data_IF_634982314382
#
_entry.id   IF_634982314382
#
_cell.length_a   1.000
_cell.length_b   1.000
_cell.length_c   1.000
_cell.angle_alpha   90.00
_cell.angle_beta   90.00
_cell.angle_gamma   90.00
#
_symmetry.space_group_name_H-M   'P 1'
#
loop_
_entity.id
_entity.type
_entity.pdbx_description
1 polymer ?
#
# COMPACT_ATOMS: atom_id res chain seq x y z
N UNK A 1 -12.08 2.91 -0.22
CA UNK A 1 -11.23 2.76 0.91
C UNK A 1 -10.08 3.77 0.70
N UNK A 2 -9.22 3.27 1.51
CA UNK A 2 -7.61 3.58 0.95
C UNK A 2 -6.84 2.37 0.78
N UNK A 3 -6.22 2.12 0.16
CA UNK A 3 -4.99 0.71 -0.09
C UNK A 3 -5.08 -0.34 1.03
N UNK A 4 -6.01 -0.24 2.13
CA UNK A 4 -5.98 -1.66 2.87
C UNK A 4 -4.79 -1.83 3.13
N UNK A 5 -4.77 -2.91 4.01
CA UNK A 5 -3.61 -3.60 5.03
C UNK A 5 -3.43 -4.83 4.79
N UNK A 6 -2.47 -5.50 5.93
CA UNK A 6 -1.95 -7.02 6.25
C UNK A 6 -3.23 -8.18 6.35
N UNK A 7 -4.12 -7.36 7.25
CA UNK A 7 -5.69 -7.87 7.04
C UNK A 7 -6.56 -7.95 6.49
N UNK A 8 -6.98 -6.53 5.72
CA UNK A 8 -7.79 -6.73 4.63
C UNK A 8 -7.56 -5.78 3.74
N UNK A 9 -7.93 -6.07 2.35
CA UNK A 9 -8.13 -5.50 1.28
C UNK A 9 -8.88 -4.66 0.92
N UNK A 10 -9.49 -3.55 0.58
CA UNK A 10 -9.81 -2.25 0.12
C UNK A 10 -11.27 -2.08 0.54
N UNK A 11 -11.81 -3.29 -0.22
CA UNK A 11 -13.42 -3.82 0.39
C UNK A 11 -13.80 -4.71 1.23
N UNK A 12 -12.61 -5.32 1.95
CA UNK A 12 -13.06 -6.35 2.76
C UNK A 12 -13.91 -5.51 4.09
N UNK A 13 -14.59 -6.65 4.77
CA UNK A 13 -15.72 -6.05 5.61
C UNK A 13 -15.23 -6.92 7.33
N UNK A 14 -14.29 -7.49 6.75
CA UNK A 14 -13.77 -8.52 7.97
C UNK A 14 -12.52 -9.03 7.70
N UNK A 15 -11.85 -9.42 8.70
CA UNK A 15 -10.11 -10.06 8.52
C UNK A 15 -9.86 -11.26 7.68
N UNK A 16 -9.23 -10.86 6.92
CA UNK A 16 -8.79 -12.20 5.84
C UNK A 16 -9.70 -12.08 4.49
N UNK A 17 -10.54 -11.33 4.29
CA UNK A 17 -11.68 -11.18 3.32
C UNK A 17 -11.52 -11.13 1.94
N UNK A 18 -10.09 -11.59 1.30
CA UNK A 18 -9.44 -11.84 -0.01
C UNK A 18 -10.25 -11.50 -0.91
N UNK A 19 -11.19 -12.19 -0.80
CA UNK A 19 -12.24 -13.14 -1.99
C UNK A 19 -13.21 -12.06 -2.08
N UNK A 20 -13.66 -10.99 -1.12
CA UNK A 20 -14.95 -10.46 -1.57
C UNK A 20 -15.10 -9.88 -2.66
N UNK A 21 -16.14 -10.14 -3.20
CA UNK A 21 -16.22 -9.83 -4.72
C UNK A 21 -17.01 -8.05 -4.72
N UNK A 22 -17.39 -7.27 -3.87
CA UNK A 22 -17.65 -5.96 -3.57
C UNK A 22 -16.99 -5.23 -4.24
N UNK A 23 -17.37 -4.71 -4.81
CA UNK A 23 -16.49 -3.04 -5.34
C UNK A 23 -16.33 -1.94 -4.68
N UNK A 24 -15.38 -1.32 -4.62
CA UNK A 24 -15.11 -0.10 -3.70
C UNK A 24 -14.48 0.59 -4.86
N UNK A 25 -14.91 1.96 -4.55
CA UNK A 25 -13.98 3.22 -4.82
C UNK A 25 -12.29 3.13 -3.98
N UNK A 26 -11.07 2.88 -4.40
CA UNK A 26 -9.60 2.91 -3.31
C UNK A 26 -8.88 3.63 -4.29
N UNK A 27 -7.85 4.65 -4.08
CA UNK A 27 -6.70 4.79 -4.26
C UNK A 27 -5.63 4.06 -4.19
N UNK A 28 -5.60 2.55 -3.89
CA UNK A 28 -4.55 2.15 -3.81
C UNK A 28 -3.30 2.12 -4.90
N UNK A 29 -3.70 2.45 -6.27
CA UNK A 29 -2.71 2.29 -6.98
C UNK A 29 -2.33 3.74 -7.80
N UNK A 30 -2.99 5.15 -7.10
CA UNK A 30 -1.94 6.38 -7.38
C UNK A 30 -2.11 6.62 -5.74
N UNK A 31 -1.53 5.89 -4.79
CA UNK A 31 -1.42 5.96 -3.58
C UNK A 31 -0.31 7.51 -2.82
N UNK A 32 -0.90 8.29 -2.22
CA UNK A 32 -0.74 9.76 -1.78
C UNK A 32 -1.11 9.59 -0.25
N UNK A 33 0.04 10.57 0.32
CA UNK A 33 -0.08 10.81 1.78
C UNK A 33 -1.78 11.44 2.06
N UNK A 34 -2.09 13.04 1.13
CA UNK A 34 -3.48 14.03 1.29
C UNK A 34 -4.63 13.12 0.19
N UNK A 35 -4.25 11.99 -0.41
CA UNK A 35 -5.21 10.94 -1.25
C UNK A 35 -4.96 11.01 -2.92
N UNK A 36 -5.13 10.04 -3.17
CA UNK A 36 -4.87 9.94 -4.55
C UNK A 36 -6.27 9.47 -5.10
N UNK A 37 -6.01 9.82 -6.79
CA UNK A 37 -7.06 8.96 -7.45
C UNK A 37 -7.86 7.65 -7.60
N UNK A 38 -8.99 7.73 -7.38
CA UNK A 38 -9.39 6.39 -6.87
C UNK A 38 -9.67 5.48 -8.08
N UNK A 39 -9.89 4.37 -7.91
CA UNK A 39 -10.76 3.75 -9.26
C UNK A 39 -11.30 2.25 -8.66
N UNK A 40 -12.24 2.32 -9.22
CA UNK A 40 -13.27 0.80 -8.78
C UNK A 40 -12.46 0.45 -9.15
N UNK A 41 -12.60 -0.79 -8.43
CA UNK A 41 -12.22 -2.07 -8.35
C UNK A 41 -12.85 -3.39 -7.06
N UNK A 42 -12.23 -4.64 -7.36
CA UNK A 42 -12.76 -5.99 -6.42
C UNK A 42 -11.74 -6.64 -6.73
N UNK A 43 -11.90 -8.01 -5.83
CA UNK A 43 -11.07 -8.71 -5.23
C UNK A 43 -10.45 -9.61 -6.64
N UNK A 44 -10.84 -9.37 -8.34
CA UNK A 44 -10.63 -9.98 -9.68
C UNK A 44 -9.16 -9.29 -9.45
N UNK A 45 -8.65 -7.83 -8.89
CA UNK A 45 -7.68 -7.14 -9.17
C UNK A 45 -6.74 -7.67 -8.58
N UNK A 46 -6.78 -8.53 -7.45
CA UNK A 46 -5.68 -9.46 -6.73
C UNK A 46 -5.80 -11.44 -7.22
N UNK A 47 -6.85 -11.38 -8.26
CA UNK A 47 -7.16 -12.96 -8.31
C UNK A 47 -8.03 -13.47 -7.27
N UNK A 48 -8.67 -12.83 -5.99
CA UNK A 48 -8.91 -13.18 -5.18
C UNK A 48 -8.60 -14.13 -4.18
N UNK A 49 -6.93 -14.26 -4.32
CA UNK A 49 -6.44 -15.07 -3.88
C UNK A 49 -5.21 -14.25 -2.48
N UNK A 50 -5.09 -15.07 -1.42
CA UNK A 50 -4.43 -14.16 -0.39
C UNK A 50 -2.86 -13.44 -0.33
N UNK A 51 -2.33 -14.26 -1.41
CA UNK A 51 -0.76 -14.33 -1.87
C UNK A 51 -0.27 -13.33 -2.96
N UNK A 52 -1.39 -13.31 -3.50
CA UNK A 52 -1.46 -12.57 -4.71
C UNK A 52 -2.16 -10.65 -3.79
N UNK A 53 -2.97 -10.96 -3.21
CA UNK A 53 -3.36 -9.47 -2.18
C UNK A 53 -1.94 -9.10 -1.61
N UNK A 54 -0.82 -9.85 -0.97
CA UNK A 54 0.08 -9.74 -0.19
C UNK A 54 0.94 -8.46 -1.64
N UNK A 55 0.92 -9.39 -2.57
CA UNK A 55 2.15 -8.72 -3.92
C UNK A 55 1.48 -7.72 -4.27
N UNK A 56 0.00 -7.60 -4.67
CA UNK A 56 -0.58 -6.33 -5.29
C UNK A 56 -0.18 -4.82 -4.01
N UNK A 57 -0.45 -5.30 -2.91
CA UNK A 57 -0.49 -4.10 -1.77
C UNK A 57 0.72 -3.76 -1.72
N UNK A 58 1.64 -4.80 -2.04
CA UNK A 58 2.96 -4.53 -1.33
C UNK A 58 3.99 -3.57 -2.28
N UNK A 59 3.41 -3.95 -3.66
CA UNK A 59 3.90 -3.16 -4.91
C UNK A 59 3.32 -1.58 -4.61
N UNK A 60 2.43 -1.43 -3.99
CA UNK A 60 1.57 -0.14 -3.73
C UNK A 60 2.15 0.85 -3.07
N UNK A 61 3.40 -0.03 -2.14
CA UNK A 61 3.22 1.06 -1.63
C UNK A 61 4.58 2.01 -1.89
N UNK A 62 5.37 3.14 -1.04
CA UNK A 62 6.38 3.81 -1.63
C UNK A 62 7.77 2.96 -1.64
N UNK A 63 8.21 2.73 -2.88
CA UNK A 63 9.05 2.31 -3.39
C UNK A 63 10.03 3.06 -3.60
N UNK A 64 11.43 2.85 -4.04
CA UNK A 64 12.43 3.18 -4.72
C UNK A 64 12.11 4.23 -5.54
N UNK A 65 12.34 5.34 -5.54
CA UNK A 65 12.14 6.49 -6.32
C UNK A 65 10.44 6.68 -6.90
N UNK A 66 9.33 6.19 -5.81
CA UNK A 66 8.18 7.13 -5.87
C UNK A 66 7.94 8.07 -6.17
N UNK A 67 8.79 9.05 -5.89
CA UNK A 67 8.68 10.90 -6.44
C UNK A 67 7.34 11.21 -5.10
N UNK A 68 6.99 10.76 -4.23
CA UNK A 68 5.99 11.30 -3.51
C UNK A 68 6.60 12.12 -2.65
N UNK A 69 5.57 13.03 -2.14
CA UNK A 69 6.41 14.33 -1.29
C UNK A 69 4.89 13.91 -0.07
N UNK A 70 5.00 14.29 0.82
CA UNK A 70 4.41 14.98 2.03
C UNK A 70 5.00 16.20 2.65
N UNK A 71 3.99 17.44 2.73
CA UNK A 71 4.70 18.48 3.20
C UNK A 71 5.73 19.04 2.99
N UNK A 72 6.16 18.74 1.56
CA UNK A 72 6.85 19.10 0.84
C UNK A 72 8.66 18.24 1.11
N UNK A 73 8.54 17.24 1.86
CA UNK A 73 9.63 16.59 2.10
C UNK A 73 9.08 15.05 0.98
N UNK A 74 10.10 14.52 0.37
CA UNK A 74 9.72 13.08 -0.06
C UNK A 74 9.69 12.09 0.73
N UNK A 75 8.75 11.23 0.80
CA UNK A 75 8.69 9.85 1.33
C UNK A 75 9.87 9.12 0.92
N UNK A 76 10.27 8.46 1.67
CA UNK A 76 11.41 7.51 1.87
C UNK A 76 10.69 5.91 0.93
N UNK A 77 12.05 5.24 0.56
CA UNK A 77 11.64 3.56 0.27
C UNK A 77 11.13 3.24 0.99
N UNK A 78 9.71 2.55 1.57
CA UNK A 78 9.34 2.22 2.62
C UNK A 78 9.47 0.42 2.44
N UNK A 79 10.21 -0.14 1.31
CA UNK A 79 10.72 -1.39 1.22
C UNK A 79 11.91 -1.52 2.28
N UNK A 80 12.75 -0.68 2.66
CA UNK A 80 13.93 -0.54 3.45
C UNK A 80 13.11 -0.71 4.49
N UNK A 81 12.18 -0.81 5.38
CA UNK A 81 11.76 -1.16 6.83
C UNK A 81 11.55 -2.52 6.92
N UNK A 82 11.13 -3.12 5.60
CA UNK A 82 10.93 -4.86 5.46
C UNK A 82 12.12 -5.38 4.56
N UNK A 83 12.97 -4.81 3.71
CA UNK A 83 14.28 -5.74 3.38
C UNK A 83 15.43 -5.01 4.21
N UNK A 84 15.71 -3.74 5.24
CA UNK A 84 16.85 -3.82 5.54
C UNK A 84 16.38 -2.93 6.75
N UNK A 85 15.67 -3.72 7.96
CA UNK A 85 15.56 -3.15 8.69
C UNK A 85 16.83 -2.33 9.70
N UNK A 86 17.59 -3.14 10.27
CA UNK A 86 18.65 -2.78 11.41
C UNK A 86 19.64 -1.93 10.21
N UNK A 87 19.42 -1.79 8.90
CA UNK A 87 20.27 -0.04 8.06
C UNK A 87 19.05 1.04 8.56
N UNK A 88 17.79 0.82 8.24
CA UNK A 88 16.83 1.57 8.53
C UNK A 88 17.22 1.84 9.86
N UNK A 89 16.99 1.75 10.78
CA UNK A 89 17.33 1.67 12.23
C UNK A 89 18.58 2.92 12.46
N UNK A 90 19.51 2.14 11.55
CA UNK A 90 21.23 2.51 12.23
C UNK A 90 21.07 4.28 11.54
N UNK A 91 20.73 4.29 10.16
CA UNK A 91 20.78 5.48 9.44
C UNK A 91 19.41 6.86 10.07
N UNK A 92 18.73 6.55 10.98
CA UNK A 92 17.42 6.54 11.42
C UNK A 92 16.75 7.14 10.82
N UNK A 93 16.18 6.34 9.59
CA UNK A 93 15.25 6.85 8.69
C UNK A 93 13.42 7.07 9.31
N UNK A 94 13.28 7.82 8.64
CA UNK A 94 11.81 8.13 8.90
C UNK A 94 10.63 7.39 7.66
N UNK A 95 9.81 7.11 7.73
CA UNK A 95 8.74 7.53 6.64
C UNK A 95 8.75 8.59 5.58
N UNK A 96 9.34 9.55 6.10
CA UNK A 96 9.34 10.69 5.60
C UNK A 96 11.16 11.27 5.40
N UNK A 97 12.00 11.84 4.62
CA UNK A 97 12.81 12.23 4.70
C UNK A 97 13.15 13.72 5.59
#
# INVERSE_FOLDING_TARGET
>A
GRCGWAHFPPNGVRDYDWANPNFIWTDIEDWRPNGGEKKRLNCRRWNCDSLTWFIYWMQNLPGANNGLTYRDRPLTNWWTFIGDFDGAMRKRLGLVG
#
